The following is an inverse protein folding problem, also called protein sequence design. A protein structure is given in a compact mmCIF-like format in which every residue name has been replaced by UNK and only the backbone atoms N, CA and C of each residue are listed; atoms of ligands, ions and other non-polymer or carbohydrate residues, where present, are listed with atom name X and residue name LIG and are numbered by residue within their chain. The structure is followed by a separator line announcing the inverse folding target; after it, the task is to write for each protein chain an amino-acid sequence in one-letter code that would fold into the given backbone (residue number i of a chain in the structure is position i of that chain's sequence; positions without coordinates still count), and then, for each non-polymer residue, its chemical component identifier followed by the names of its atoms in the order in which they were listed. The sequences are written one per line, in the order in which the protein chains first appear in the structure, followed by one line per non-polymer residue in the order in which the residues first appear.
data_IF_368176430011
#
_entry.id   IF_368176430011
#
_cell.length_a   1.000
_cell.length_b   1.000
_cell.length_c   1.000
_cell.angle_alpha   90.00
_cell.angle_beta   90.00
_cell.angle_gamma   90.00
#
_symmetry.space_group_name_H-M   'P 1'
#
loop_
_entity.id
_entity.type
_entity.pdbx_description
1 polymer ?
#
# COMPACT_ATOMS: atom_id res chain seq x y z
N UNK A 1 5.56 -23.96 -49.65
CA UNK A 1 7.22 -23.77 -49.66
C UNK A 1 7.41 -22.94 -48.70
N UNK A 2 6.86 -22.04 -48.50
CA UNK A 2 6.83 -21.22 -47.16
C UNK A 2 7.09 -21.44 -46.14
N UNK A 3 6.05 -22.45 -45.47
CA UNK A 3 6.56 -23.33 -44.18
C UNK A 3 7.27 -24.30 -43.95
N UNK A 4 8.09 -24.84 -45.23
CA UNK A 4 9.34 -25.34 -44.87
C UNK A 4 10.45 -24.46 -45.14
N UNK A 5 10.53 -23.69 -45.53
CA UNK A 5 11.31 -22.37 -45.20
C UNK A 5 11.79 -21.80 -43.77
N UNK A 6 10.77 -21.69 -43.26
CA UNK A 6 10.19 -21.20 -41.86
C UNK A 6 11.15 -22.16 -40.68
N UNK A 7 10.19 -23.76 -40.96
CA UNK A 7 10.36 -24.76 -40.32
C UNK A 7 12.02 -25.00 -40.12
N UNK A 8 12.46 -24.60 -41.61
CA UNK A 8 14.19 -25.01 -41.75
C UNK A 8 15.23 -23.90 -41.18
N UNK A 9 14.54 -22.47 -41.14
CA UNK A 9 15.26 -21.48 -40.54
C UNK A 9 15.15 -21.92 -38.88
N UNK A 10 14.22 -22.18 -38.58
CA UNK A 10 14.29 -22.57 -36.53
C UNK A 10 14.78 -23.25 -36.38
N UNK A 11 15.12 -24.65 -37.26
CA UNK A 11 15.91 -25.98 -37.14
C UNK A 11 17.51 -25.17 -37.45
N UNK A 12 17.68 -24.52 -38.34
CA UNK A 12 19.19 -24.16 -38.69
C UNK A 12 19.72 -22.99 -36.62
N UNK A 13 18.86 -22.55 -36.28
CA UNK A 13 19.11 -21.85 -35.24
C UNK A 13 18.98 -22.43 -34.05
N UNK A 14 18.06 -23.46 -33.78
CA UNK A 14 18.25 -24.19 -32.68
C UNK A 14 19.61 -25.18 -32.81
N UNK A 15 19.84 -25.42 -33.97
CA UNK A 15 21.39 -26.23 -34.43
C UNK A 15 22.30 -24.98 -33.99
N UNK A 16 22.85 -23.88 -33.96
CA UNK A 16 23.36 -23.12 -33.96
C UNK A 16 23.68 -22.45 -32.89
N UNK A 17 22.59 -22.43 -31.37
CA UNK A 17 22.21 -22.29 -30.79
C UNK A 17 23.14 -23.36 -30.10
N UNK A 18 22.89 -24.89 -30.34
CA UNK A 18 23.10 -26.11 -29.58
C UNK A 18 24.51 -25.83 -29.51
N UNK A 19 25.34 -25.51 -30.77
CA UNK A 19 26.70 -25.58 -30.99
C UNK A 19 27.44 -24.36 -30.37
N UNK A 20 26.93 -23.47 -30.20
CA UNK A 20 27.27 -22.27 -29.30
C UNK A 20 26.70 -22.36 -28.08
N UNK A 21 26.23 -23.32 -27.49
CA UNK A 21 25.41 -23.62 -25.98
C UNK A 21 26.23 -22.16 -25.08
N UNK A 22 27.81 -22.17 -25.15
CA UNK A 22 27.86 -21.49 -24.05
C UNK A 22 28.06 -19.74 -24.12
N UNK A 23 28.07 -19.22 -25.44
CA UNK A 23 28.16 -17.90 -25.71
C UNK A 23 26.12 -17.68 -25.44
N UNK A 24 25.61 -18.21 -26.09
CA UNK A 24 23.96 -18.36 -26.54
C UNK A 24 23.57 -17.93 -24.98
N UNK A 25 23.91 -19.16 -23.87
CA UNK A 25 23.54 -19.18 -22.32
C UNK A 25 23.99 -17.63 -21.82
N UNK A 26 25.09 -17.21 -21.73
CA UNK A 26 25.57 -15.61 -21.44
C UNK A 26 24.59 -14.94 -22.02
N UNK A 27 24.48 -14.37 -23.01
CA UNK A 27 23.84 -13.69 -24.05
C UNK A 27 22.13 -13.99 -23.24
N UNK A 28 21.70 -14.64 -23.48
CA UNK A 28 20.15 -14.92 -22.80
C UNK A 28 20.28 -14.73 -21.29
N UNK A 29 21.35 -14.94 -20.42
CA UNK A 29 21.76 -14.45 -18.87
C UNK A 29 21.46 -12.86 -18.85
N UNK A 30 22.31 -12.49 -19.76
CA UNK A 30 22.42 -11.03 -19.77
C UNK A 30 21.24 -10.38 -20.22
N UNK A 31 20.56 -10.43 -20.82
CA UNK A 31 19.27 -10.00 -21.54
C UNK A 31 17.94 -10.75 -20.40
N UNK A 32 17.84 -11.58 -19.92
CA UNK A 32 16.94 -12.07 -18.84
C UNK A 32 17.63 -11.02 -17.79
N UNK A 33 18.66 -10.99 -17.16
CA UNK A 33 18.81 -10.01 -16.00
C UNK A 33 18.59 -8.68 -15.95
N UNK A 34 18.66 -7.57 -17.54
CA UNK A 34 18.37 -6.66 -17.90
C UNK A 34 17.16 -6.05 -17.69
N UNK A 35 16.35 -7.14 -18.24
CA UNK A 35 14.70 -7.48 -18.22
C UNK A 35 13.79 -7.65 -16.87
N UNK A 36 14.83 -8.56 -15.67
CA UNK A 36 14.73 -8.83 -14.41
C UNK A 36 15.23 -7.22 -13.47
N UNK A 37 15.92 -6.69 -13.89
CA UNK A 37 16.37 -5.20 -13.11
C UNK A 37 15.61 -4.40 -13.33
N UNK A 38 14.76 -4.03 -14.75
CA UNK A 38 13.65 -2.98 -14.39
C UNK A 38 12.10 -3.49 -13.62
N UNK A 39 12.34 -4.79 -13.66
CA UNK A 39 10.42 -5.40 -12.98
C UNK A 39 10.55 -5.97 -11.57
N UNK A 40 12.06 -5.97 -11.35
CA UNK A 40 12.06 -5.79 -10.15
C UNK A 40 12.61 -4.24 -8.88
N UNK A 41 12.56 -3.12 -10.19
CA UNK A 41 12.34 -1.99 -9.26
C UNK A 41 10.73 -1.41 -9.37
N UNK A 42 10.40 -1.82 -10.42
CA UNK A 42 8.38 -1.84 -10.79
C UNK A 42 7.85 -2.44 -9.24
N UNK A 43 8.37 -3.72 -8.75
CA UNK A 43 7.70 -4.70 -7.73
C UNK A 43 7.97 -3.99 -6.84
N UNK A 44 9.52 -3.76 -6.25
CA UNK A 44 9.99 -2.81 -4.97
C UNK A 44 8.93 -1.77 -4.55
N UNK A 45 9.07 -0.58 -6.10
CA UNK A 45 7.50 0.77 -5.57
C UNK A 45 6.49 0.27 -5.54
N UNK A 46 6.02 -0.79 -5.78
CA UNK A 46 4.94 -1.48 -5.38
C UNK A 46 4.41 -1.63 -3.52
N UNK A 47 5.80 -2.50 -3.87
CA UNK A 47 5.55 -3.25 -2.61
C UNK A 47 6.12 -2.33 -1.42
N UNK A 48 6.53 -0.94 -1.41
CA UNK A 48 7.06 0.07 -0.62
C UNK A 48 5.71 1.48 -0.65
N UNK A 49 5.14 1.20 -1.62
CA UNK A 49 3.60 1.93 -1.59
C UNK A 49 2.81 1.35 -1.10
N UNK A 50 2.33 -0.18 -1.08
CA UNK A 50 1.46 -0.91 0.03
C UNK A 50 2.27 -0.62 1.15
N UNK A 51 3.00 -0.99 1.59
CA UNK A 51 3.58 -0.89 2.62
C UNK A 51 3.35 0.54 3.73
N UNK A 52 3.73 1.80 2.96
CA UNK A 52 3.56 2.96 3.79
C UNK A 52 1.87 3.04 3.46
N UNK A 53 0.93 2.84 2.91
CA UNK A 53 -0.65 2.94 2.59
C UNK A 53 -0.98 2.02 3.66
N UNK A 54 -0.62 0.70 4.30
CA UNK A 54 -1.14 0.00 5.32
C UNK A 54 -0.37 0.68 6.62
N UNK A 55 0.62 1.37 6.98
CA UNK A 55 0.69 1.75 8.05
C UNK A 55 -0.20 3.17 7.89
N UNK A 56 -0.15 4.23 6.96
CA UNK A 56 -1.08 5.47 7.09
C UNK A 56 -2.41 5.13 7.82
N UNK A 57 -2.92 3.59 7.31
CA UNK A 57 -4.23 3.26 7.89
C UNK A 57 -4.29 2.71 9.36
N UNK A 58 -3.14 2.70 9.55
CA UNK A 58 -3.01 2.57 11.27
C UNK A 58 -2.90 3.70 12.28
N UNK A 59 -2.72 4.60 11.19
CA UNK A 59 -2.84 6.46 12.03
C UNK A 59 -4.22 6.99 12.63
N UNK A 60 -4.46 7.00 14.08
CA UNK A 60 -5.66 7.24 14.50
C UNK A 60 -5.18 8.65 15.42
N UNK A 61 -5.89 9.75 15.02
CA UNK A 61 -5.48 11.20 16.43
C UNK A 61 -6.61 11.35 16.82
N UNK A 62 -6.59 11.36 18.14
CA UNK A 62 -7.19 12.03 18.96
C UNK A 62 -7.15 13.31 19.08
N UNK A 63 -8.19 14.61 18.57
CA UNK A 63 -7.86 15.81 19.24
C UNK A 63 -9.00 15.42 20.74
N UNK A 64 -8.62 16.48 21.77
CA UNK A 64 -9.71 16.47 22.95
C UNK A 64 -9.33 18.50 23.11
N UNK A 65 -10.75 18.36 23.21
CA UNK A 65 -11.31 19.82 23.24
C UNK A 65 -12.05 20.20 24.56
N UNK A 66 -11.73 21.04 24.75
CA UNK A 66 -12.06 22.38 25.92
C UNK A 66 -13.46 22.34 26.32
N UNK A 67 -13.83 21.80 27.76
CA UNK A 67 -15.52 21.51 28.01
C UNK A 67 -16.24 22.91 28.00
N UNK A 68 -15.74 23.79 27.49
CA UNK A 68 -16.59 24.87 27.48
C UNK A 68 -16.33 25.42 25.81
N UNK A 69 -16.15 24.61 24.66
CA UNK A 69 -16.43 24.97 23.44
C UNK A 69 -17.82 24.98 23.38
N UNK A 70 -18.38 25.89 22.27
CA UNK A 70 -19.49 25.57 21.92
C UNK A 70 -19.65 24.80 20.66
N UNK A 71 -20.83 24.14 20.43
CA UNK A 71 -20.88 22.75 19.18
C UNK A 71 -20.38 23.25 17.34
N UNK A 72 -20.80 24.98 17.34
CA UNK A 72 -20.68 25.49 16.34
C UNK A 72 -19.67 25.89 16.02
N UNK A 73 -18.15 25.51 16.79
CA UNK A 73 -17.31 26.03 16.71
C UNK A 73 -16.38 24.36 16.61
N UNK A 74 -16.99 23.67 16.91
CA UNK A 74 -16.43 22.12 17.02
C UNK A 74 -16.54 22.01 15.57
N UNK A 75 -17.91 22.46 15.50
CA UNK A 75 -18.53 21.72 13.75
C UNK A 75 -17.80 22.75 12.59
N UNK A 76 -17.08 23.69 12.80
CA UNK A 76 -16.35 24.92 11.99
C UNK A 76 -15.10 24.12 12.38
N UNK A 77 -14.60 23.26 13.08
CA UNK A 77 -13.12 23.12 13.19
C UNK A 77 -13.46 21.50 12.19
N UNK A 78 -14.20 20.76 12.36
CA UNK A 78 -14.34 19.72 11.62
C UNK A 78 -14.47 19.88 10.62
N UNK A 79 -15.28 20.56 9.58
CA UNK A 79 -15.12 21.24 8.35
C UNK A 79 -13.94 21.94 8.32
N UNK A 80 -13.09 22.32 8.66
CA UNK A 80 -11.99 22.57 8.48
C UNK A 80 -10.64 21.92 8.11
N UNK A 81 -10.59 20.31 9.30
CA UNK A 81 -9.72 19.36 9.05
C UNK A 81 -10.20 18.56 8.05
N UNK A 82 -11.85 18.42 7.85
CA UNK A 82 -12.55 17.63 6.70
C UNK A 82 -11.90 17.99 5.40
N UNK A 83 -11.26 19.25 4.85
CA UNK A 83 -10.59 19.16 3.99
C UNK A 83 -9.79 19.24 3.61
N UNK A 84 -8.69 18.52 4.39
CA UNK A 84 -7.27 18.44 4.78
C UNK A 84 -7.38 17.33 3.47
N UNK A 85 -6.33 16.88 2.24
CA UNK A 85 -6.64 15.54 1.91
C UNK A 85 -5.55 14.73 2.24
N UNK A 86 -5.40 15.22 3.54
CA UNK A 86 -4.36 13.57 4.38
C UNK A 86 -5.35 13.16 5.36
N UNK A 87 -6.74 13.45 5.38
CA UNK A 87 -7.34 13.42 6.68
C UNK A 87 -8.47 12.02 5.58
N UNK A 88 -8.85 11.03 5.97
CA UNK A 88 -9.44 9.80 5.55
C UNK A 88 -10.77 9.83 6.02
N UNK A 89 -10.63 10.08 7.09
CA UNK A 89 -12.36 10.27 7.46
C UNK A 89 -11.98 11.13 9.21
N UNK A 90 -13.49 11.69 9.69
CA UNK A 90 -13.18 12.80 11.11
C UNK A 90 -14.65 12.18 12.15
N UNK A 91 -14.45 11.78 12.90
CA UNK A 91 -15.47 11.47 13.97
C UNK A 91 -15.97 12.32 15.04
N UNK A 92 -16.76 12.72 15.07
CA UNK A 92 -17.08 13.42 16.58
C UNK A 92 -17.56 12.74 17.61
N UNK A 93 -16.94 12.92 19.06
CA UNK A 93 -17.15 12.41 19.93
C UNK A 93 -17.91 13.34 21.15
N UNK A 94 -19.11 13.14 21.29
CA UNK A 94 -19.96 14.15 22.00
C UNK A 94 -18.95 13.91 23.85
N UNK A 95 -19.12 14.57 25.05
CA UNK A 95 -19.01 14.04 26.14
C UNK A 95 -19.94 13.19 26.90
N UNK A 96 -21.04 12.86 26.45
CA UNK A 96 -21.89 11.80 27.35
C UNK A 96 -21.41 10.48 26.30
N UNK A 97 -21.05 10.40 24.76
CA UNK A 97 -20.67 9.85 23.70
C UNK A 97 -19.22 8.91 24.84
N UNK A 98 -18.29 9.91 24.78
CA UNK A 98 -17.18 9.49 25.55
C UNK A 98 -17.58 8.85 26.35
N UNK A 99 -18.28 9.03 28.17
CA UNK A 99 -18.07 8.89 28.87
C UNK A 99 -18.67 6.98 28.88
N UNK A 100 -19.65 7.58 27.78
CA UNK A 100 -20.55 5.78 27.99
C UNK A 100 -19.56 5.04 27.24
N UNK A 101 -18.86 5.23 26.47
CA UNK A 101 -17.69 4.19 25.64
C UNK A 101 -16.39 4.31 26.84
N UNK A 102 -16.62 5.24 27.51
CA UNK A 102 -15.31 4.68 28.69
C UNK A 102 -15.68 3.90 29.62
N UNK A 103 -17.07 4.14 29.84
CA UNK A 103 -17.75 3.14 30.88
C UNK A 103 -18.27 1.54 30.51
N UNK A 104 -18.35 1.26 28.85
CA UNK A 104 -18.24 0.18 28.48
C UNK A 104 -17.18 -0.50 28.58
N UNK A 105 -16.20 0.37 27.79
CA UNK A 105 -15.00 -0.19 27.62
C UNK A 105 -14.28 -1.00 29.38
N UNK A 106 -14.55 -0.57 29.98
CA UNK A 106 -14.17 -0.56 31.61
C UNK A 106 -15.05 -1.12 32.58
N UNK A 107 -15.87 -1.40 31.85
CA UNK A 107 -16.78 -2.58 32.77
C UNK A 107 -16.74 -3.54 33.95
N UNK A 108 -15.33 -3.94 33.47
CA UNK A 108 -14.47 -5.19 34.06
C UNK A 108 -14.12 -5.12 35.45
N UNK A 109 -13.50 -3.64 35.18
CA UNK A 109 -12.90 -2.70 36.08
C UNK A 109 -13.50 -1.70 37.03
N UNK A 110 -13.94 -2.11 38.29
CA UNK A 110 -14.95 -1.10 38.97
C UNK A 110 -13.75 -0.22 39.70
N UNK A 111 -12.57 0.22 39.84
CA UNK A 111 -11.89 1.21 40.47
C UNK A 111 -11.92 2.32 39.37
N UNK A 112 -11.98 2.36 38.62
CA UNK A 112 -11.65 3.29 37.41
C UNK A 112 -13.24 3.88 37.19
N UNK A 113 -14.61 3.40 37.58
CA UNK A 113 -15.38 3.62 37.17
C UNK A 113 -16.31 4.33 38.37
N UNK A 114 -15.60 4.22 39.72
CA UNK A 114 -15.73 5.44 40.56
C UNK A 114 -15.86 6.83 40.48
#
# INVERSE_FOLDING_TARGET
MFLLSFARVIKFSLQDIGRNIWLSLVTIIILVLALFSINLLLVVKVISATAISAVKEKIDISLYLRTNTEENRILALKAKISKLEQVKDIEYISQQAALESFKVKHKNNPEILQ
#
